data_IF_864006221309
#
_entry.id   IF_864006221309
#
_cell.length_a   1.000
_cell.length_b   1.000
_cell.length_c   1.000
_cell.angle_alpha   90.00
_cell.angle_beta   90.00
_cell.angle_gamma   90.00
#
_symmetry.space_group_name_H-M   'P 1'
#
loop_
_entity.id
_entity.type
_entity.pdbx_description
1 polymer ?
#
# COMPACT_ATOMS: atom_id res chain seq x y z
N UNK A 1 -3.17 36.45 25.81
CA UNK A 1 -2.59 34.52 26.11
C UNK A 1 -3.69 34.53 25.01
N UNK A 2 -3.42 33.83 23.46
CA UNK A 2 -4.04 32.97 22.92
C UNK A 2 -4.42 31.62 23.02
N UNK A 3 -5.59 31.27 23.39
CA UNK A 3 -5.78 29.79 23.76
C UNK A 3 -5.35 28.81 22.81
N UNK A 4 -4.51 28.02 22.91
CA UNK A 4 -4.62 26.38 22.17
C UNK A 4 -5.82 26.29 21.35
N UNK A 5 -6.46 25.83 20.01
CA UNK A 5 -7.98 24.96 20.06
C UNK A 5 -7.44 23.41 20.52
N UNK A 6 -8.12 22.95 21.59
CA UNK A 6 -7.78 21.63 21.82
C UNK A 6 -8.08 20.63 20.80
N UNK A 7 -7.66 20.07 19.77
CA UNK A 7 -7.27 19.15 19.34
C UNK A 7 -8.22 17.98 19.29
N UNK A 8 -8.57 17.66 20.46
CA UNK A 8 -8.51 15.95 21.02
C UNK A 8 -10.14 16.38 21.86
N UNK A 9 -10.74 17.87 21.48
CA UNK A 9 -12.45 18.17 21.76
C UNK A 9 -13.42 17.57 21.36
N UNK A 10 -13.12 16.62 19.74
CA UNK A 10 -13.74 16.06 19.00
C UNK A 10 -14.16 14.54 19.93
N UNK A 11 -15.35 13.89 19.58
CA UNK A 11 -15.34 12.63 20.20
C UNK A 11 -14.39 11.68 19.68
N UNK A 12 -14.10 10.84 20.86
CA UNK A 12 -13.03 9.95 20.35
C UNK A 12 -13.63 8.97 19.59
N UNK A 13 -13.05 8.70 18.51
CA UNK A 13 -13.56 7.53 17.29
C UNK A 13 -13.74 6.34 17.96
N UNK A 14 -14.99 6.24 18.41
CA UNK A 14 -15.55 4.76 19.02
C UNK A 14 -15.98 3.47 17.77
N UNK A 15 -14.63 3.15 17.40
CA UNK A 15 -14.86 1.97 16.57
C UNK A 15 -15.21 0.53 17.51
N UNK A 16 -16.27 0.40 17.51
CA UNK A 16 -16.81 -1.03 18.54
C UNK A 16 -16.26 -2.26 17.38
N UNK A 17 -15.57 -2.98 17.54
CA UNK A 17 -15.71 -4.40 16.86
C UNK A 17 -16.85 -5.30 16.94
N UNK A 18 -16.67 -5.97 15.94
CA UNK A 18 -17.82 -6.66 15.84
C UNK A 18 -17.59 -8.10 16.93
N UNK A 19 -18.95 -7.83 17.74
CA UNK A 19 -18.32 -8.85 19.40
C UNK A 19 -18.19 -10.26 18.46
N UNK A 20 -17.27 -10.99 18.68
CA UNK A 20 -16.80 -12.14 18.63
C UNK A 20 -15.55 -12.24 17.06
N UNK A 21 -15.25 -11.54 16.48
CA UNK A 21 -14.04 -11.33 15.18
C UNK A 21 -13.00 -10.97 16.12
N UNK A 22 -12.15 -12.34 15.79
CA UNK A 22 -10.71 -12.02 16.12
C UNK A 22 -9.84 -10.56 15.34
N UNK A 23 -10.10 -10.63 14.36
CA UNK A 23 -9.44 -9.98 13.43
C UNK A 23 -10.42 -8.88 12.85
N UNK A 24 -9.85 -7.79 11.91
CA UNK A 24 -10.63 -6.71 11.74
C UNK A 24 -11.31 -7.71 10.03
N UNK A 25 -11.90 -7.20 9.69
CA UNK A 25 -12.92 -7.40 8.48
C UNK A 25 -12.13 -7.75 7.33
N UNK A 26 -11.18 -6.67 7.18
CA UNK A 26 -10.60 -5.79 6.06
C UNK A 26 -9.06 -5.96 6.49
N UNK A 27 -7.63 -5.84 6.37
CA UNK A 27 -6.36 -5.68 7.03
C UNK A 27 -5.74 -5.77 5.51
N UNK A 28 -4.43 -5.32 5.64
CA UNK A 28 -3.10 -5.85 5.08
C UNK A 28 -2.29 -5.94 5.69
N UNK A 29 -1.72 -7.63 5.72
CA UNK A 29 -0.67 -8.03 6.20
C UNK A 29 1.06 -7.88 5.69
N UNK A 30 0.77 -7.84 4.29
CA UNK A 30 2.39 -7.44 3.88
C UNK A 30 2.06 -6.40 2.31
N UNK A 31 2.90 -5.71 2.51
CA UNK A 31 3.39 -4.77 1.16
C UNK A 31 4.71 -4.76 0.43
N UNK A 32 4.61 -5.53 -0.52
CA UNK A 32 6.20 -5.66 -1.14
C UNK A 32 6.45 -5.12 -2.64
N UNK A 33 7.52 -4.47 -2.38
CA UNK A 33 7.80 -3.50 -3.92
C UNK A 33 8.99 -4.71 -4.60
N UNK A 34 8.95 -4.49 -5.82
CA UNK A 34 9.77 -5.19 -6.59
C UNK A 34 10.31 -5.14 -8.10
N UNK A 35 11.39 -4.85 -8.26
CA UNK A 35 11.99 -4.32 -9.50
C UNK A 35 11.44 -5.27 -10.60
N UNK A 36 11.49 -6.11 -10.25
CA UNK A 36 11.01 -7.35 -11.48
C UNK A 36 10.14 -8.29 -10.63
N UNK A 37 10.22 -9.76 -11.32
CA UNK A 37 9.27 -10.62 -10.59
C UNK A 37 10.08 -11.50 -9.46
N UNK A 38 11.23 -11.22 -9.39
CA UNK A 38 12.16 -11.74 -8.67
C UNK A 38 12.78 -11.30 -7.52
N UNK A 39 13.09 -9.89 -7.95
CA UNK A 39 14.18 -9.16 -7.12
C UNK A 39 13.42 -8.07 -6.39
N UNK A 40 13.15 -8.46 -4.89
CA UNK A 40 12.31 -7.43 -3.69
C UNK A 40 13.42 -6.26 -3.54
N UNK A 41 12.93 -4.90 -3.80
CA UNK A 41 13.06 -3.79 -3.71
C UNK A 41 13.02 -3.44 -2.08
N UNK A 42 11.56 -3.44 -1.75
CA UNK A 42 11.22 -3.17 -0.21
C UNK A 42 9.91 -4.38 0.41
N UNK A 43 10.08 -4.81 1.44
CA UNK A 43 9.01 -5.79 2.19
C UNK A 43 8.81 -5.25 3.37
N UNK A 44 7.59 -4.63 3.34
CA UNK A 44 6.67 -3.94 4.46
C UNK A 44 5.62 -5.25 5.26
N UNK A 45 6.15 -5.63 6.40
CA UNK A 45 5.25 -6.42 7.29
C UNK A 45 4.34 -5.52 8.25
N UNK A 46 3.09 -5.87 8.04
CA UNK A 46 1.70 -4.81 8.44
C UNK A 46 1.08 -5.92 9.72
N UNK A 47 0.50 -5.25 10.67
CA UNK A 47 0.12 -6.15 11.67
C UNK A 47 -1.25 -5.40 12.06
N UNK A 48 -2.27 -6.57 12.43
CA UNK A 48 -3.99 -6.21 12.72
C UNK A 48 -3.67 -4.92 13.62
N UNK A 49 -4.77 -3.89 13.46
CA UNK A 49 -5.12 -2.83 14.72
C UNK A 49 -4.15 -1.42 13.91
N UNK A 50 -3.25 -0.54 14.74
CA UNK A 50 -2.48 0.56 14.32
C UNK A 50 -1.23 0.50 13.99
N UNK A 51 -0.93 1.19 12.60
CA UNK A 51 0.65 0.83 12.38
C UNK A 51 0.94 2.39 12.16
N UNK A 52 2.01 2.91 12.67
CA UNK A 52 2.60 4.31 12.51
C UNK A 52 3.29 3.94 11.50
N UNK A 53 3.52 5.07 10.52
CA UNK A 53 4.88 4.98 9.69
C UNK A 53 5.27 6.57 9.40
N UNK A 54 6.38 6.63 9.72
CA UNK A 54 6.96 8.08 10.61
C UNK A 54 8.50 8.10 9.79
N UNK A 55 8.80 9.20 9.45
CA UNK A 55 10.33 9.58 9.26
C UNK A 55 10.59 11.03 9.66
N UNK A 56 11.88 10.79 9.83
CA UNK A 56 12.50 12.33 10.76
C UNK A 56 12.12 13.68 9.68
N UNK A 57 11.78 14.74 9.68
CA UNK A 57 12.48 16.13 9.16
C UNK A 57 13.74 16.37 8.78
N UNK A 58 14.07 16.14 7.37
CA UNK A 58 15.16 16.51 7.11
C UNK A 58 16.07 17.89 7.76
N UNK A 59 14.99 18.92 8.52
CA UNK A 59 15.36 19.73 9.11
C UNK A 59 16.11 19.18 10.25
N UNK A 60 15.39 18.74 10.85
CA UNK A 60 16.34 18.03 12.23
C UNK A 60 17.21 17.09 12.84
N UNK A 61 17.99 16.64 10.94
CA UNK A 61 19.31 16.35 10.31
C UNK A 61 20.43 16.59 10.61
N UNK A 62 20.13 17.86 10.35
CA UNK A 62 21.69 18.48 10.68
C UNK A 62 22.58 18.81 9.70
N UNK A 63 22.77 18.36 8.42
CA UNK A 63 23.76 17.93 7.41
C UNK A 63 22.98 19.12 5.98
N UNK A 64 23.78 20.56 6.42
CA UNK A 64 23.25 21.49 4.88
C UNK A 64 23.61 21.23 4.01
N UNK A 65 24.59 20.62 3.28
CA UNK A 65 25.00 19.85 2.45
C UNK A 65 24.32 18.85 1.37
N UNK A 66 23.30 19.26 0.81
CA UNK A 66 23.35 19.35 -0.54
C UNK A 66 21.86 19.88 -0.98
N UNK A 67 21.64 20.65 -1.69
CA UNK A 67 20.61 21.86 -1.72
C UNK A 67 19.78 20.91 -3.23
N UNK A 68 19.17 19.91 -2.68
CA UNK A 68 18.24 19.01 -3.44
C UNK A 68 16.90 18.90 -2.73
N UNK A 69 16.31 19.35 -1.84
CA UNK A 69 14.87 19.61 -1.71
C UNK A 69 13.54 18.56 -2.38
N UNK A 70 14.18 17.33 -1.91
CA UNK A 70 12.99 16.39 -1.52
C UNK A 70 12.31 16.49 -0.66
N UNK A 71 11.90 17.86 0.28
CA UNK A 71 11.24 18.15 1.48
C UNK A 71 9.77 17.50 1.08
N UNK A 72 9.33 16.44 2.24
CA UNK A 72 8.37 15.98 2.46
C UNK A 72 8.55 14.39 1.39
N UNK A 73 9.46 14.35 0.60
CA UNK A 73 9.96 12.97 -0.17
C UNK A 73 10.21 11.76 1.17
N UNK A 74 9.70 11.34 1.56
CA UNK A 74 10.80 10.10 2.25
C UNK A 74 9.56 9.09 2.49
N UNK A 75 8.54 9.04 1.19
CA UNK A 75 7.77 8.04 0.95
C UNK A 75 6.80 7.84 1.56
N UNK A 76 6.16 8.09 2.69
CA UNK A 76 5.16 7.99 3.50
C UNK A 76 3.87 8.03 2.19
N UNK A 77 3.89 9.40 1.92
CA UNK A 77 2.85 9.12 0.82
C UNK A 77 2.09 8.42 0.20
N UNK A 78 3.20 7.86 -0.87
CA UNK A 78 3.85 7.00 -1.47
C UNK A 78 3.37 5.81 -1.04
N UNK A 79 3.60 5.24 -0.25
CA UNK A 79 3.23 4.02 0.65
C UNK A 79 1.61 3.93 0.78
N UNK A 80 1.58 5.25 1.26
CA UNK A 80 -0.49 5.05 1.66
C UNK A 80 -0.88 4.92 0.03
N UNK A 81 -0.23 5.77 -0.85
CA UNK A 81 -0.81 5.52 -2.36
C UNK A 81 -1.16 4.25 -2.76
N UNK A 82 0.18 3.47 -2.56
CA UNK A 82 0.67 1.87 -2.89
C UNK A 82 -0.51 0.81 -2.47
N UNK A 83 -1.10 1.64 -1.19
CA UNK A 83 -1.58 0.58 -0.47
C UNK A 83 -3.32 0.68 -0.96
N UNK A 84 -3.46 1.68 -0.98
CA UNK A 84 -5.08 1.84 -1.39
C UNK A 84 -5.18 1.72 -3.52
N UNK A 85 -4.01 1.61 -4.31
CA UNK A 85 -3.78 0.73 -5.40
C UNK A 85 -4.25 -0.41 -5.15
N UNK A 86 -3.64 -1.11 -4.76
CA UNK A 86 -3.18 -2.38 -4.06
C UNK A 86 -5.01 -2.97 -3.22
N UNK A 87 -5.74 -1.80 -3.08
CA UNK A 87 -6.96 -2.25 -2.66
C UNK A 87 -8.07 -1.79 -3.65
N UNK A 88 -7.77 -0.87 -4.78
CA UNK A 88 -8.54 -1.25 -6.43
C UNK A 88 -8.18 0.32 -6.77
N UNK A 89 -8.25 1.41 -6.09
CA UNK A 89 -7.68 2.25 -6.57
C UNK A 89 -7.18 2.31 -7.76
N UNK A 90 -7.11 3.60 -8.92
CA UNK A 90 -7.33 3.47 -10.33
C UNK A 90 -5.50 3.76 -10.33
N UNK A 91 -5.27 4.70 -9.76
CA UNK A 91 -3.92 5.07 -9.89
C UNK A 91 -3.27 5.07 -8.63
N UNK A 92 -1.63 5.50 -8.01
CA UNK A 92 -1.23 5.02 -7.14
C UNK A 92 -0.30 6.79 -7.07
N UNK A 93 -0.39 7.21 -8.10
CA UNK A 93 0.23 8.79 -8.04
C UNK A 93 -0.36 9.57 -9.25
N UNK A 94 -0.12 10.93 -9.42
CA UNK A 94 -0.21 11.85 -10.18
C UNK A 94 0.20 11.25 -12.02
N UNK A 95 -0.11 11.51 -12.90
CA UNK A 95 0.32 10.79 -14.11
C UNK A 95 1.74 10.95 -14.54
N UNK A 96 2.15 12.35 -14.22
CA UNK A 96 3.77 12.44 -14.63
C UNK A 96 4.74 11.30 -13.25
N UNK A 97 4.19 11.35 -12.53
CA UNK A 97 5.05 10.63 -11.37
C UNK A 97 5.18 9.05 -11.73
N UNK A 98 3.86 8.61 -11.82
CA UNK A 98 3.54 7.39 -12.58
C UNK A 98 4.46 7.02 -13.92
N UNK A 99 4.87 7.89 -14.44
CA UNK A 99 5.51 7.53 -15.91
C UNK A 99 6.91 7.81 -15.08
N UNK A 100 7.21 8.67 -14.41
CA UNK A 100 9.11 8.50 -13.64
C UNK A 100 8.96 7.27 -13.37
N UNK A 101 8.01 6.42 -11.93
CA UNK A 101 7.91 5.54 -11.87
C UNK A 101 8.04 4.06 -12.56
N UNK A 102 7.43 3.73 -13.85
CA UNK A 102 7.53 3.04 -15.05
C UNK A 102 8.77 3.17 -15.73
N UNK A 103 8.93 4.45 -15.83
CA UNK A 103 10.39 4.61 -16.68
C UNK A 103 11.71 4.12 -15.99
N UNK A 104 11.67 4.10 -14.41
CA UNK A 104 12.60 3.40 -13.73
C UNK A 104 12.58 1.89 -13.17
N UNK A 105 11.47 1.74 -13.24
CA UNK A 105 11.41 0.25 -12.91
C UNK A 105 10.15 -0.63 -14.36
N UNK A 106 10.21 -0.75 -15.21
CA UNK A 106 9.50 -0.95 -16.91
C UNK A 106 9.35 -2.03 -16.19
N UNK A 107 9.81 -2.96 -15.56
CA UNK A 107 9.10 -4.48 -14.78
C UNK A 107 8.61 -4.53 -13.54
N UNK A 108 8.54 -3.46 -12.97
CA UNK A 108 8.48 -3.29 -11.44
C UNK A 108 6.80 -3.62 -11.33
N UNK A 109 6.92 -4.30 -9.76
CA UNK A 109 5.17 -4.45 -9.43
C UNK A 109 5.14 -4.12 -8.07
N UNK A 110 4.35 -4.11 -7.32
CA UNK A 110 4.01 -4.04 -6.17
C UNK A 110 2.86 -5.27 -5.78
N UNK A 111 2.80 -5.85 -4.56
CA UNK A 111 1.72 -6.70 -4.25
C UNK A 111 1.55 -6.66 -2.82
N UNK A 112 0.24 -7.16 -2.59
CA UNK A 112 -0.45 -7.06 -1.44
C UNK A 112 -0.97 -8.50 -1.21
N UNK A 113 -0.85 -8.82 0.36
CA UNK A 113 -1.28 -9.39 1.11
C UNK A 113 -2.13 -8.94 1.83
N UNK A 114 -3.47 -9.39 1.40
CA UNK A 114 -4.54 -9.24 2.20
C UNK A 114 -5.45 -9.58 2.49
N UNK A 115 -5.88 -9.08 3.88
CA UNK A 115 -6.97 -10.40 4.83
C UNK A 115 -8.48 -9.90 4.84
N UNK A 116 -9.10 -10.68 4.02
CA UNK A 116 -10.38 -9.95 3.72
C UNK A 116 -11.83 -11.66 4.73
N UNK A 117 -12.16 -10.98 5.72
CA UNK A 117 -13.14 -11.87 6.49
C UNK A 117 -12.16 -13.48 6.45
N UNK A 118 -10.92 -13.02 7.02
CA UNK A 118 -10.22 -14.52 7.71
C UNK A 118 -10.02 -14.82 6.33
N UNK A 119 -10.27 -14.81 5.47
CA UNK A 119 -9.39 -15.33 4.01
C UNK A 119 -8.20 -14.46 3.13
N UNK A 120 -7.20 -15.04 3.01
CA UNK A 120 -6.25 -14.73 2.52
C UNK A 120 -6.33 -14.76 1.14
N UNK A 121 -6.20 -12.93 0.89
CA UNK A 121 -5.97 -12.84 -0.65
C UNK A 121 -4.47 -11.90 -1.32
N UNK A 122 -3.69 -12.87 -2.44
CA UNK A 122 -2.89 -12.13 -2.85
C UNK A 122 -3.02 -11.41 -4.14
N UNK A 123 -2.45 -10.03 -3.73
CA UNK A 123 -3.05 -8.89 -4.96
C UNK A 123 -1.59 -8.26 -5.67
N UNK A 124 -1.67 -9.02 -6.85
CA UNK A 124 -0.54 -7.96 -7.79
C UNK A 124 -0.82 -6.84 -9.04
N UNK A 125 -0.18 -5.75 -8.27
CA UNK A 125 -0.19 -4.80 -9.90
C UNK A 125 1.33 -4.06 -10.09
N UNK A 126 1.25 -3.71 -11.13
CA UNK A 126 2.10 -2.94 -11.81
C UNK A 126 2.29 -1.92 -11.62
N UNK A 127 3.66 -1.29 -11.74
CA UNK A 127 4.32 -0.43 -11.46
C UNK A 127 4.81 0.55 -12.62
N UNK A 128 5.54 -0.85 -13.26
CA UNK A 128 6.00 -0.54 -14.79
C UNK A 128 5.26 -0.43 -16.00
N UNK A 129 5.35 -0.90 -16.98
CA UNK A 129 4.34 -0.89 -18.26
C UNK A 129 3.56 -1.89 -18.39
N UNK A 130 3.26 -2.50 -17.98
CA UNK A 130 2.40 -3.83 -17.68
C UNK A 130 1.21 -3.27 -17.16
N UNK A 131 0.13 -3.80 -17.64
CA UNK A 131 -1.28 -3.57 -17.37
C UNK A 131 -2.43 -4.68 -16.74
N UNK A 132 -1.41 -5.74 -16.53
CA UNK A 132 -2.22 -7.11 -16.30
C UNK A 132 -2.18 -7.05 -14.85
N UNK A 133 -3.23 -7.02 -13.59
CA UNK A 133 -2.87 -6.90 -12.16
C UNK A 133 -4.09 -8.42 -11.61
N UNK A 134 -3.54 -9.01 -11.21
CA UNK A 134 -4.30 -9.81 -10.63
C UNK A 134 -5.01 -9.66 -8.79
N UNK A 135 -6.25 -10.64 -8.30
CA UNK A 135 -6.43 -10.37 -7.40
C UNK A 135 -7.09 -11.92 -6.91
N UNK A 136 -6.44 -12.59 -6.27
CA UNK A 136 -6.98 -14.33 -6.49
C UNK A 136 -6.53 -14.66 -4.80
N UNK A 137 -7.63 -15.29 -4.42
CA UNK A 137 -8.07 -15.81 -2.78
C UNK A 137 -7.04 -16.74 -2.77
N UNK A 138 -6.61 -17.29 -1.93
CA UNK A 138 -5.95 -18.12 -0.81
C UNK A 138 -4.63 -18.59 -1.80
N UNK A 139 -4.27 -17.73 -2.37
CA UNK A 139 -2.27 -17.58 -3.12
C UNK A 139 -2.08 -16.04 -2.45
N UNK A 140 -0.50 -16.86 -1.94
CA UNK A 140 0.14 -15.44 -1.68
C UNK A 140 0.49 -14.80 -3.27
N UNK A 141 1.39 -13.43 -2.93
CA UNK A 141 1.24 -12.81 -4.25
C UNK A 141 2.34 -12.90 -4.87
N UNK A 142 3.88 -13.74 -4.07
CA UNK A 142 4.61 -13.96 -4.83
C UNK A 142 4.89 -15.04 -6.14
N UNK A 143 3.43 -15.91 -5.35
CA UNK A 143 3.41 -16.98 -6.46
C UNK A 143 2.59 -16.49 -7.29
N UNK A 144 1.29 -15.60 -7.42
CA UNK A 144 0.95 -15.02 -8.45
C UNK A 144 1.99 -14.75 -9.45
N UNK A 145 2.71 -13.56 -9.00
CA UNK A 145 3.64 -12.77 -9.51
C UNK A 145 5.17 -13.58 -10.78
N UNK A 146 4.93 -14.83 -9.98
CA UNK A 146 6.15 -16.28 -10.70
C UNK A 146 5.56 -16.98 -11.60
N UNK A 147 4.28 -17.26 -11.07
CA UNK A 147 2.85 -18.26 -11.77
C UNK A 147 1.96 -17.27 -12.27
N UNK A 148 2.03 -16.20 -13.47
CA UNK A 148 0.30 -15.75 -13.22
C UNK A 148 -0.39 -16.64 -13.60
N UNK A 149 -1.69 -16.28 -13.57
CA UNK A 149 -2.60 -16.78 -13.79
C UNK A 149 -3.10 -16.34 -15.68
N UNK A 150 -3.65 -17.63 -16.12
CA UNK A 150 -3.46 -17.43 -17.48
C UNK A 150 -4.35 -15.99 -18.18
N UNK A 151 -5.43 -16.01 -17.46
CA UNK A 151 -5.90 -14.11 -18.11
C UNK A 151 -6.41 -13.59 -16.37
N UNK A 152 -5.91 -12.29 -16.99
CA UNK A 152 -5.55 -11.28 -15.61
C UNK A 152 -7.29 -11.23 -15.07
N UNK A 153 -7.45 -11.63 -13.71
CA UNK A 153 -8.60 -11.73 -12.83
C UNK A 153 -8.88 -10.26 -12.95
N UNK A 154 -8.56 -9.11 -12.95
CA UNK A 154 -8.89 -7.95 -12.30
C UNK A 154 -8.56 -7.54 -10.96
N UNK A 155 -9.25 -6.47 -10.59
CA UNK A 155 -9.42 -6.20 -8.98
C UNK A 155 -11.30 -6.35 -8.34
N UNK A 156 -12.43 -6.53 -9.60
CA UNK A 156 -13.25 -7.00 -9.66
C UNK A 156 -13.81 -7.55 -8.21
N UNK A 157 -12.42 -9.39 -8.25
CA UNK A 157 -13.21 -10.23 -7.35
C UNK A 157 -13.03 -9.92 -6.18
N UNK A 158 -12.06 -8.93 -5.82
CA UNK A 158 -12.24 -8.37 -4.53
C UNK A 158 -12.57 -7.22 -4.17
N UNK A 159 -13.10 -6.40 -4.89
CA UNK A 159 -14.18 -5.16 -4.44
C UNK A 159 -15.80 -5.45 -4.66
N UNK A 160 -15.91 -6.65 -4.95
CA UNK A 160 -17.24 -7.04 -5.10
C UNK A 160 -18.09 -7.82 -3.94
N UNK A 161 -16.90 -8.30 -3.29
CA UNK A 161 -17.45 -8.80 -1.99
C UNK A 161 -17.84 -8.30 -1.07
N UNK A 162 -18.46 -7.09 -0.91
CA UNK A 162 -19.64 -6.27 -0.64
C UNK A 162 -21.04 -7.16 -0.84
N UNK A 163 -21.70 -8.08 -0.47
CA UNK A 163 -23.15 -8.23 0.27
C UNK A 163 -23.40 -9.27 0.88
#
# INVERSE_FOLDING_TARGET
MSRQPDLFAGEPLKVTPRMGDSEPRLWVRRLTLWRDAETIIRDIALRPGLNVVWSPDPAEAGDETDSNRLGHGSGKTLFCRLLRYCLGEQGHSTEEQQQHIAAAFPAGWVTAEVMLCGKQWGVVRPLGLSREHYAVQGQLPQTLLKSPPEQPTGMALLISIES
#
